data_IF_863899621562
#
_entry.id   IF_863899621562
#
_cell.length_a   1.000
_cell.length_b   1.000
_cell.length_c   1.000
_cell.angle_alpha   90.00
_cell.angle_beta   90.00
_cell.angle_gamma   90.00
#
_symmetry.space_group_name_H-M   'P 1'
#
loop_
_entity.id
_entity.type
_entity.pdbx_description
1 polymer ?
#
# COMPACT_ATOMS: atom_id res chain seq x y z
N UNK A 1 14.29 4.65 -17.60
CA UNK A 1 13.53 4.10 -18.07
C UNK A 1 13.68 2.73 -18.11
N UNK A 2 14.73 1.83 -18.86
CA UNK A 2 15.47 1.02 -19.21
C UNK A 2 15.68 0.33 -17.91
N UNK A 3 16.00 0.16 -17.10
CA UNK A 3 16.46 0.01 -15.63
C UNK A 3 14.92 -0.53 -14.77
N UNK A 4 14.12 0.34 -14.72
CA UNK A 4 12.66 0.09 -14.39
C UNK A 4 12.05 -1.52 -14.90
N UNK A 5 12.02 -1.15 -16.39
CA UNK A 5 11.72 -2.45 -17.20
C UNK A 5 12.40 -3.40 -16.86
N UNK A 6 13.81 -3.31 -16.78
CA UNK A 6 14.61 -4.74 -16.30
C UNK A 6 13.98 -5.38 -15.37
N UNK A 7 14.20 -4.49 -13.99
CA UNK A 7 13.63 -4.78 -12.69
C UNK A 7 11.87 -5.80 -12.68
N UNK A 8 10.98 -4.34 -13.36
CA UNK A 8 9.32 -4.48 -13.23
C UNK A 8 8.91 -6.17 -13.89
N UNK A 9 9.95 -6.18 -14.95
CA UNK A 9 9.65 -7.54 -15.32
C UNK A 9 10.06 -8.70 -14.41
N UNK A 10 10.41 -8.96 -13.67
CA UNK A 10 10.97 -9.63 -13.22
C UNK A 10 10.31 -9.67 -11.35
N UNK A 11 10.40 -8.53 -10.91
CA UNK A 11 9.80 -8.45 -9.54
C UNK A 11 8.40 -7.52 -9.10
N UNK A 12 8.12 -6.92 -10.08
CA UNK A 12 7.05 -5.53 -10.03
C UNK A 12 7.43 -4.38 -9.75
N UNK A 13 6.55 -3.86 -8.83
CA UNK A 13 7.04 -2.52 -8.06
C UNK A 13 7.43 -3.22 -6.44
N UNK A 14 7.70 -4.45 -6.41
CA UNK A 14 8.36 -5.19 -4.96
C UNK A 14 9.56 -4.29 -4.67
N UNK A 15 10.08 -3.66 -4.30
CA UNK A 15 11.52 -2.78 -3.65
C UNK A 15 12.71 -4.03 -3.58
N UNK A 16 13.85 -3.84 -4.01
CA UNK A 16 14.94 -5.03 -2.76
C UNK A 16 15.11 -4.70 -1.11
N UNK A 17 14.42 -3.43 -1.32
CA UNK A 17 14.12 -3.70 0.47
C UNK A 17 12.92 -4.58 0.81
N UNK A 18 13.13 -5.15 2.00
CA UNK A 18 11.86 -5.66 3.02
C UNK A 18 11.50 -4.52 3.78
N UNK A 19 10.35 -4.05 3.51
CA UNK A 19 9.67 -3.12 4.32
C UNK A 19 8.49 -4.14 5.12
N UNK A 20 9.25 -4.28 6.63
CA UNK A 20 8.16 -4.99 7.13
C UNK A 20 6.53 -4.42 6.96
N UNK A 21 6.63 -3.02 7.44
CA UNK A 21 5.24 -2.58 7.11
C UNK A 21 4.19 -2.93 6.27
N UNK A 22 5.04 -3.46 4.54
CA UNK A 22 3.98 -3.89 4.01
C UNK A 22 3.09 -4.71 3.97
N UNK A 23 2.05 -4.54 4.33
CA UNK A 23 0.95 -5.78 4.38
C UNK A 23 0.93 -6.73 2.81
N UNK A 24 0.67 -8.14 3.36
CA UNK A 24 0.65 -9.10 2.15
C UNK A 24 -0.15 -8.94 1.06
N UNK A 25 -1.45 -7.96 1.39
CA UNK A 25 -2.19 -8.07 0.57
C UNK A 25 -1.93 -6.57 -0.88
N UNK A 26 -0.97 -5.81 -0.20
CA UNK A 26 -0.31 -5.11 -1.00
C UNK A 26 1.23 -5.52 -1.72
N UNK A 27 1.78 -6.36 -1.07
CA UNK A 27 3.08 -6.95 -1.89
C UNK A 27 2.52 -7.35 -2.49
N UNK A 28 1.39 -7.96 -2.81
CA UNK A 28 0.76 -9.47 -4.19
C UNK A 28 0.02 -8.59 -5.49
N UNK A 29 0.40 -7.16 -4.86
CA UNK A 29 -0.43 -5.97 -5.61
C UNK A 29 0.29 -5.20 -6.32
N UNK A 30 1.60 -5.00 -5.66
CA UNK A 30 2.79 -4.82 -6.42
C UNK A 30 3.70 -5.41 -7.15
N UNK A 31 4.10 -6.68 -6.85
CA UNK A 31 4.07 -7.95 -7.32
C UNK A 31 3.94 -8.44 -9.05
N UNK A 32 2.01 -8.32 -8.86
CA UNK A 32 1.19 -8.32 -10.22
C UNK A 32 1.32 -7.41 -11.14
N UNK A 33 2.46 -6.25 -10.84
CA UNK A 33 2.72 -5.15 -11.71
C UNK A 33 3.12 -5.60 -12.93
N UNK A 34 4.33 -6.66 -12.25
CA UNK A 34 5.07 -7.49 -13.80
C UNK A 34 4.10 -7.90 -14.62
N UNK A 35 2.95 -8.44 -14.79
CA UNK A 35 2.09 -8.93 -15.81
C UNK A 35 1.34 -7.63 -16.27
N UNK A 36 1.31 -7.04 -15.49
CA UNK A 36 0.41 -5.76 -16.13
C UNK A 36 1.12 -5.20 -17.01
N UNK A 37 2.52 -4.90 -16.96
CA UNK A 37 3.74 -4.25 -17.41
C UNK A 37 3.48 -5.06 -18.82
N UNK A 38 3.60 -5.76 -18.58
CA UNK A 38 4.25 -7.07 -20.03
C UNK A 38 3.16 -6.72 -21.02
N UNK A 39 1.58 -5.89 -20.90
CA UNK A 39 0.84 -5.59 -21.91
C UNK A 39 1.14 -4.50 -22.53
N UNK A 40 1.98 -3.64 -22.22
CA UNK A 40 2.42 -2.55 -22.93
C UNK A 40 4.09 -2.00 -22.26
N UNK A 41 5.24 -2.71 -22.74
CA UNK A 41 6.91 -2.97 -22.49
C UNK A 41 6.90 -1.46 -22.43
N UNK A 42 6.53 -0.53 -23.41
CA UNK A 42 6.90 0.80 -23.33
C UNK A 42 6.90 1.52 -21.96
N UNK A 43 5.52 1.24 -21.45
CA UNK A 43 5.13 1.91 -20.07
C UNK A 43 4.97 1.35 -19.10
N UNK A 44 4.94 1.99 -18.17
CA UNK A 44 4.29 1.69 -16.51
C UNK A 44 3.16 1.83 -15.69
N UNK A 45 2.09 0.37 -15.82
CA UNK A 45 0.91 0.70 -15.03
C UNK A 45 0.84 1.34 -13.72
N UNK A 46 -0.32 2.18 -13.54
CA UNK A 46 -0.89 2.17 -12.11
C UNK A 46 -1.14 0.50 -12.07
N UNK A 47 -0.92 0.30 -10.60
CA UNK A 47 -1.42 -1.39 -9.80
C UNK A 47 -2.49 -1.47 -10.00
N UNK A 48 -3.85 -0.52 -9.84
CA UNK A 48 -4.73 -0.47 -10.13
C UNK A 48 -5.66 -1.56 -11.57
N UNK A 49 -4.82 -1.09 -12.26
CA UNK A 49 -4.74 -2.26 -13.84
C UNK A 49 -5.33 -3.43 -13.64
N UNK A 50 -4.71 -4.11 -12.42
CA UNK A 50 -4.86 -5.43 -11.80
C UNK A 50 -6.17 -5.80 -12.28
N UNK A 51 -7.06 -4.90 -11.49
CA UNK A 51 -8.66 -5.20 -11.58
C UNK A 51 -9.44 -5.54 -12.92
N UNK A 52 -8.53 -5.08 -13.98
CA UNK A 52 -9.22 -4.69 -15.16
C UNK A 52 -8.91 -5.54 -16.01
N UNK A 53 -7.44 -5.90 -16.20
CA UNK A 53 -6.92 -6.59 -17.03
C UNK A 53 -6.74 -8.03 -16.32
N UNK A 54 -6.69 -8.47 -15.05
CA UNK A 54 -6.62 -10.10 -14.52
C UNK A 54 -8.11 -10.06 -13.25
N UNK A 55 -8.78 -9.63 -14.03
CA UNK A 55 -10.17 -9.56 -12.53
C UNK A 55 -10.37 -10.97 -12.19
N UNK A 56 -10.16 -12.11 -13.68
CA UNK A 56 -10.48 -13.52 -12.66
C UNK A 56 -9.77 -13.91 -11.77
N UNK A 57 -7.97 -13.89 -11.66
CA UNK A 57 -6.94 -13.91 -11.07
C UNK A 57 -7.34 -13.03 -9.62
N UNK A 58 -7.82 -11.89 -9.30
CA UNK A 58 -8.22 -10.91 -8.21
C UNK A 58 -9.52 -12.15 -7.39
N UNK A 59 -10.35 -12.54 -8.34
CA UNK A 59 -11.59 -13.22 -7.86
C UNK A 59 -10.92 -14.51 -7.08
N UNK A 60 -10.56 -15.37 -8.48
CA UNK A 60 -9.38 -16.90 -7.46
C UNK A 60 -8.44 -16.68 -6.44
N UNK A 61 -8.11 -15.23 -6.05
CA UNK A 61 -7.52 -15.25 -4.91
C UNK A 61 -8.05 -14.42 -3.96
N UNK A 62 -9.24 -14.05 -4.15
CA UNK A 62 -10.41 -13.27 -2.88
C UNK A 62 -10.77 -14.38 -2.47
N UNK A 63 -11.19 -13.71 -0.67
CA UNK A 63 -12.14 -14.41 -0.04
C UNK A 63 -13.68 -14.05 0.45
N UNK A 64 -14.45 -14.34 -0.07
CA UNK A 64 -15.89 -13.76 0.44
C UNK A 64 -16.33 -13.56 1.87
N UNK A 65 -15.23 -14.96 2.51
CA UNK A 65 -15.83 -14.28 4.10
C UNK A 65 -15.15 -13.92 4.92
N UNK A 66 -13.72 -12.59 4.15
CA UNK A 66 -12.90 -12.31 5.10
C UNK A 66 -12.09 -11.57 4.19
N UNK A 67 -12.42 -10.53 3.98
CA UNK A 67 -12.21 -9.06 2.77
C UNK A 67 -11.12 -8.14 3.02
N UNK A 68 -10.45 -7.70 2.59
CA UNK A 68 -9.51 -6.75 3.05
C UNK A 68 -9.95 -5.40 4.34
N UNK A 69 -11.37 -5.16 4.57
CA UNK A 69 -12.45 -4.57 5.41
C UNK A 69 -12.07 -5.61 6.50
N UNK A 70 -12.29 -6.38 6.64
CA UNK A 70 -12.29 -7.54 7.82
C UNK A 70 -10.73 -7.33 8.14
N UNK A 71 -9.36 -7.54 7.65
CA UNK A 71 -8.35 -7.11 8.19
C UNK A 71 -8.22 -5.90 8.76
N UNK A 72 -8.75 -4.25 8.10
CA UNK A 72 -8.57 -3.33 8.75
C UNK A 72 -9.04 -2.89 9.71
N UNK A 73 -10.27 -3.98 10.13
CA UNK A 73 -10.65 -3.73 11.06
C UNK A 73 -10.44 -4.31 12.17
N UNK A 74 -9.84 -5.15 12.05
CA UNK A 74 -8.81 -6.34 12.77
C UNK A 74 -7.87 -5.45 13.31
N UNK A 75 -7.15 -5.19 12.33
CA UNK A 75 -5.87 -4.84 12.90
C UNK A 75 -5.98 -3.18 13.16
N UNK A 76 -6.04 -2.19 11.84
CA UNK A 76 -5.31 -0.90 12.25
C UNK A 76 -6.37 -0.17 13.02
N UNK A 77 -8.09 -0.42 12.87
CA UNK A 77 -8.67 -0.19 13.43
C UNK A 77 -8.47 -0.09 15.01
N UNK A 78 -8.07 -1.62 15.31
CA UNK A 78 -8.22 -1.64 16.69
C UNK A 78 -7.00 -0.74 17.27
N UNK A 79 -5.78 -1.16 16.39
CA UNK A 79 -4.74 -0.35 17.10
C UNK A 79 -4.53 0.80 17.22
N UNK A 80 -4.86 1.73 16.69
CA UNK A 80 -5.32 3.44 16.08
C UNK A 80 -6.12 3.73 17.76
N UNK A 81 -7.23 3.11 17.73
CA UNK A 81 -8.28 3.59 18.35
C UNK A 81 -7.89 3.26 19.98
N UNK A 82 -7.09 1.85 19.80
CA UNK A 82 -6.17 1.88 21.47
C UNK A 82 -5.13 2.13 21.34
N UNK A 83 -4.78 2.99 20.68
CA UNK A 83 -3.40 3.88 20.97
C UNK A 83 -4.02 4.74 21.64
N UNK A 84 -5.10 5.94 20.82
CA UNK A 84 -5.92 6.89 20.98
C UNK A 84 -6.39 6.76 22.71
N UNK A 85 -6.82 5.92 23.01
CA UNK A 85 -6.99 5.91 24.02
C UNK A 85 -6.09 5.53 25.30
N UNK A 86 -5.22 4.57 25.17
CA UNK A 86 -4.51 4.23 26.21
C UNK A 86 -3.05 5.80 26.54
N UNK A 87 -3.38 6.85 25.37
CA UNK A 87 -2.95 8.35 25.23
C UNK A 87 -3.58 9.15 25.90
N UNK A 88 -5.16 8.97 26.16
CA UNK A 88 -5.88 9.83 27.06
C UNK A 88 -6.04 9.47 28.09
N UNK A 89 -5.63 8.14 28.80
CA UNK A 89 -6.06 8.03 30.23
C UNK A 89 -4.28 7.63 30.46
N UNK A 90 -3.42 7.85 29.96
CA UNK A 90 -2.02 8.10 30.69
C UNK A 90 -1.94 9.97 30.49
N UNK A 91 -2.26 10.11 29.42
CA UNK A 91 -2.05 11.85 29.45
C UNK A 91 -0.95 12.06 28.69
N UNK A 92 0.01 11.30 27.90
CA UNK A 92 1.04 11.47 27.23
C UNK A 92 1.22 10.78 25.94
N UNK A 93 1.61 11.60 25.40
CA UNK A 93 1.54 10.71 23.68
C UNK A 93 2.34 9.31 23.43
N UNK A 94 3.40 9.14 24.46
CA UNK A 94 4.29 8.16 24.36
C UNK A 94 3.35 6.39 25.14
N UNK A 95 2.44 6.61 25.29
CA UNK A 95 1.50 5.52 25.88
C UNK A 95 0.68 5.32 24.55
N UNK A 96 0.66 5.73 24.06
CA UNK A 96 0.59 4.82 22.27
C UNK A 96 1.38 4.57 21.39
N UNK A 97 0.92 3.92 20.59
CA UNK A 97 1.73 3.72 19.55
C UNK A 97 1.93 4.08 18.12
N UNK A 98 1.91 5.72 18.01
CA UNK A 98 1.10 6.33 16.42
C UNK A 98 2.60 6.88 16.43
N UNK A 99 3.06 6.62 14.88
CA UNK A 99 3.98 7.13 14.24
C UNK A 99 3.87 8.33 12.77
N UNK A 100 4.58 8.96 12.58
CA UNK A 100 4.64 10.08 11.33
C UNK A 100 4.14 9.51 10.02
N UNK A 101 3.29 9.22 9.59
CA UNK A 101 2.45 8.85 8.22
C UNK A 101 3.80 9.80 6.68
N UNK A 102 5.11 9.23 6.72
CA UNK A 102 5.36 9.94 5.71
C UNK A 102 4.69 9.96 4.35
N UNK A 103 4.30 9.04 3.93
CA UNK A 103 3.30 9.21 2.46
C UNK A 103 2.57 10.10 2.63
N UNK A 104 1.70 10.67 3.90
CA UNK A 104 0.74 11.62 3.87
C UNK A 104 1.80 12.63 3.06
N UNK A 105 2.84 12.88 3.14
CA UNK A 105 3.60 14.22 3.17
C UNK A 105 3.16 15.27 1.83
N UNK A 106 2.53 14.36 0.95
CA UNK A 106 2.27 14.81 -0.42
C UNK A 106 1.26 15.71 -0.53
N UNK A 107 0.34 15.84 0.46
CA UNK A 107 -0.20 16.56 1.01
C UNK A 107 -0.31 18.23 1.32
N UNK A 108 0.89 18.11 2.13
CA UNK A 108 1.61 19.26 2.08
C UNK A 108 2.17 20.01 0.99
N UNK A 109 2.69 19.29 0.16
CA UNK A 109 3.68 20.04 -0.60
C UNK A 109 2.32 20.13 -2.23
N UNK A 110 1.00 19.88 -1.91
CA UNK A 110 0.31 20.02 -2.94
C UNK A 110 -0.67 21.21 -2.62
N UNK A 111 -0.73 21.25 -0.60
CA UNK A 111 -1.08 22.95 -0.10
C UNK A 111 -0.06 23.98 -0.18
N UNK A 112 1.07 23.80 -0.44
CA UNK A 112 2.43 24.92 -0.48
C UNK A 112 2.59 24.95 -1.90
N UNK A 113 2.58 24.23 -2.62
CA UNK A 113 2.46 24.69 -3.96
C UNK A 113 2.32 25.84 -4.98
N UNK A 114 1.93 26.43 -4.66
CA UNK A 114 1.38 27.94 -5.26
C UNK A 114 1.76 28.97 -4.39
N UNK A 115 3.12 28.75 -3.12
CA UNK A 115 4.15 30.09 -3.35
C UNK A 115 5.24 30.06 -4.58
N UNK A 116 4.80 31.16 -5.86
CA UNK A 116 5.63 31.77 -6.06
C UNK A 116 5.86 33.33 -5.60
#
# INVERSE_FOLDING_TARGET
MPKLREYVAKHGYVPPSNDPHTEASWNDTFAKAKDVQALDPDTMPNTYLKYYLFPDYVVQHSNPARTRANEVMDHREKQVFGSCRAIIEAGHSSAGELEIDEHASYIVDLATGNRL
#
